data_IF_801216300269
#
_entry.id   IF_801216300269
#
_cell.length_a   1.000
_cell.length_b   1.000
_cell.length_c   1.000
_cell.angle_alpha   90.00
_cell.angle_beta   90.00
_cell.angle_gamma   90.00
#
_symmetry.space_group_name_H-M   'P 1'
#
loop_
_entity.id
_entity.type
_entity.pdbx_description
1 polymer ?
#
# COMPACT_ATOMS: atom_id res chain seq x y z
N UNK A 1 28.24 -25.38 127.50
CA UNK A 1 27.99 -26.41 126.65
C UNK A 1 26.69 -26.34 125.95
N UNK A 2 27.58 -25.94 124.18
CA UNK A 2 26.29 -25.90 123.24
C UNK A 2 25.62 -26.79 122.84
N UNK A 3 23.67 -26.00 122.52
CA UNK A 3 23.20 -26.74 121.96
C UNK A 3 22.44 -26.67 120.76
N UNK A 4 23.31 -26.67 119.19
CA UNK A 4 22.73 -26.45 118.11
C UNK A 4 21.40 -27.78 118.07
N UNK A 5 20.81 -26.86 117.70
CA UNK A 5 19.74 -27.54 116.99
C UNK A 5 18.94 -26.94 116.00
N UNK A 6 19.03 -27.09 114.86
CA UNK A 6 18.65 -26.47 113.51
C UNK A 6 19.14 -27.17 111.96
N UNK A 7 19.00 -28.61 112.15
CA UNK A 7 19.83 -28.58 110.51
C UNK A 7 19.06 -29.48 110.07
N UNK A 8 17.89 -30.39 110.10
CA UNK A 8 17.21 -31.38 109.64
C UNK A 8 16.54 -31.42 108.71
N UNK A 9 15.12 -29.78 109.08
CA UNK A 9 14.94 -28.95 108.26
C UNK A 9 15.34 -28.47 107.03
N UNK A 10 16.60 -27.20 107.21
CA UNK A 10 17.20 -26.92 106.10
C UNK A 10 18.24 -27.80 105.28
N UNK A 11 18.20 -29.01 105.95
CA UNK A 11 19.17 -30.15 104.79
C UNK A 11 17.67 -30.83 103.66
N UNK A 12 16.99 -31.06 104.42
CA UNK A 12 15.46 -31.66 103.75
C UNK A 12 15.27 -30.75 102.65
N UNK A 13 15.09 -29.15 102.69
CA UNK A 13 14.49 -27.86 102.04
C UNK A 13 15.50 -27.86 100.98
N UNK A 14 17.22 -27.67 101.02
CA UNK A 14 18.36 -27.97 100.70
C UNK A 14 18.29 -29.30 99.38
N UNK A 15 17.82 -30.37 99.64
CA UNK A 15 17.50 -31.67 98.72
C UNK A 15 16.33 -31.18 97.96
N UNK A 16 15.30 -31.04 98.38
CA UNK A 16 13.88 -30.27 97.54
C UNK A 16 14.16 -29.40 96.71
N UNK A 17 14.73 -28.49 97.09
CA UNK A 17 15.34 -27.20 95.96
C UNK A 17 16.44 -27.64 94.83
N UNK A 18 17.14 -29.06 95.15
CA UNK A 18 18.19 -28.79 94.42
C UNK A 18 17.55 -30.01 93.47
N UNK A 19 16.41 -30.82 94.00
CA UNK A 19 15.79 -31.60 92.82
C UNK A 19 14.66 -30.72 92.30
N UNK A 20 14.41 -29.82 92.57
CA UNK A 20 13.48 -28.53 91.16
C UNK A 20 14.48 -27.84 90.59
N UNK A 21 15.29 -27.29 91.25
CA UNK A 21 16.46 -26.59 90.44
C UNK A 21 16.96 -27.92 88.99
N UNK A 22 17.25 -29.08 89.39
CA UNK A 22 17.05 -30.21 88.21
C UNK A 22 17.20 -30.18 87.38
N UNK A 23 15.59 -30.20 87.92
CA UNK A 23 14.22 -30.46 86.95
C UNK A 23 13.68 -29.22 86.18
N UNK A 24 13.69 -27.99 86.65
CA UNK A 24 13.88 -26.91 86.21
C UNK A 24 14.82 -26.16 84.94
N UNK A 25 16.42 -26.80 85.07
CA UNK A 25 17.39 -26.80 84.33
C UNK A 25 16.86 -28.12 83.27
N UNK A 26 16.79 -29.96 83.53
CA UNK A 26 16.72 -30.10 82.22
C UNK A 26 15.42 -29.60 81.66
N UNK A 27 14.80 -29.34 82.00
CA UNK A 27 13.21 -29.04 80.95
C UNK A 27 13.39 -27.60 80.48
N UNK A 28 13.98 -26.59 81.35
CA UNK A 28 14.87 -25.52 80.02
C UNK A 28 15.94 -25.64 79.13
N UNK A 29 16.86 -26.63 79.15
CA UNK A 29 17.55 -27.41 78.20
C UNK A 29 16.79 -27.81 76.91
N UNK A 30 15.71 -28.63 77.63
CA UNK A 30 15.01 -29.59 76.18
C UNK A 30 13.96 -28.29 75.43
N UNK A 31 13.77 -27.50 76.36
CA UNK A 31 12.76 -26.25 76.16
C UNK A 31 13.84 -25.15 74.68
N UNK A 32 15.14 -25.58 75.10
CA UNK A 32 15.98 -24.60 74.47
C UNK A 32 16.69 -25.57 73.14
N UNK A 33 16.62 -26.39 73.03
CA UNK A 33 17.18 -27.61 72.18
C UNK A 33 15.68 -27.51 71.03
N UNK A 34 14.62 -27.58 71.40
CA UNK A 34 13.34 -27.82 71.00
C UNK A 34 13.09 -26.25 70.12
N UNK A 35 13.38 -24.97 70.44
CA UNK A 35 13.41 -23.88 70.30
C UNK A 35 14.57 -23.76 69.48
N UNK A 36 16.01 -24.22 68.86
CA UNK A 36 17.06 -24.06 68.36
C UNK A 36 16.51 -25.04 67.12
N UNK A 37 15.97 -25.70 66.99
CA UNK A 37 15.38 -26.82 66.05
C UNK A 37 14.34 -26.44 65.40
N UNK A 38 12.93 -25.69 66.10
CA UNK A 38 12.22 -24.96 65.03
C UNK A 38 12.67 -23.49 64.53
N UNK A 39 13.46 -22.62 65.53
CA UNK A 39 14.50 -21.45 64.47
C UNK A 39 14.83 -22.05 63.45
N UNK A 40 15.86 -23.45 63.43
CA UNK A 40 16.67 -23.60 62.27
C UNK A 40 15.74 -24.15 61.41
N UNK A 41 14.69 -24.83 61.13
CA UNK A 41 13.64 -24.84 60.48
C UNK A 41 12.94 -23.93 59.97
N UNK A 42 12.50 -22.75 60.27
CA UNK A 42 12.06 -21.60 60.02
C UNK A 42 12.89 -20.72 59.41
N UNK A 43 13.98 -20.70 59.80
CA UNK A 43 15.01 -20.12 58.58
C UNK A 43 15.44 -21.00 57.44
N UNK A 44 15.47 -22.56 57.41
CA UNK A 44 15.73 -22.83 56.46
C UNK A 44 14.34 -23.11 55.07
N UNK A 45 13.47 -23.07 55.97
CA UNK A 45 11.96 -22.70 55.24
C UNK A 45 11.73 -21.54 54.29
N UNK A 46 12.40 -20.34 54.89
CA UNK A 46 12.44 -18.69 54.66
C UNK A 46 13.28 -18.94 53.90
N UNK A 47 14.24 -19.66 53.85
CA UNK A 47 15.12 -19.36 52.53
C UNK A 47 14.87 -20.85 51.18
N UNK A 48 14.12 -21.32 51.24
CA UNK A 48 13.11 -21.54 50.45
C UNK A 48 12.60 -21.27 49.38
N UNK A 49 11.78 -20.11 50.80
CA UNK A 49 10.83 -19.44 49.81
C UNK A 49 11.26 -18.64 49.24
N UNK A 50 12.14 -17.84 49.55
CA UNK A 50 13.55 -16.80 48.69
C UNK A 50 14.24 -17.58 47.84
N UNK A 51 14.11 -18.63 47.83
CA UNK A 51 15.29 -19.27 46.70
C UNK A 51 14.00 -19.10 45.60
N UNK A 52 12.49 -19.87 45.92
CA UNK A 52 11.33 -19.85 45.01
C UNK A 52 11.25 -18.23 44.06
N UNK A 53 10.68 -17.22 44.84
CA UNK A 53 10.91 -16.09 44.33
C UNK A 53 11.80 -15.64 43.62
N UNK A 54 13.24 -16.12 44.14
CA UNK A 54 14.43 -15.36 43.27
C UNK A 54 14.54 -16.32 41.41
N UNK A 55 13.56 -17.76 41.87
CA UNK A 55 13.50 -18.58 40.62
C UNK A 55 12.62 -17.79 39.68
N UNK A 56 10.97 -17.33 40.23
CA UNK A 56 10.38 -16.88 39.66
C UNK A 56 10.48 -15.59 38.87
N UNK A 57 11.37 -14.18 39.89
CA UNK A 57 12.26 -13.58 39.04
C UNK A 57 12.88 -13.82 37.70
N UNK A 58 13.84 -14.72 38.14
CA UNK A 58 14.45 -14.78 36.66
C UNK A 58 13.53 -15.45 35.12
N UNK A 59 12.67 -16.01 35.75
CA UNK A 59 11.84 -16.69 34.64
C UNK A 59 10.98 -15.05 34.31
N UNK A 60 10.78 -14.14 34.72
CA UNK A 60 10.34 -12.96 34.25
C UNK A 60 11.41 -12.37 33.44
N UNK A 61 12.28 -11.87 33.87
CA UNK A 61 13.42 -11.28 33.56
C UNK A 61 13.95 -12.00 32.18
N UNK A 62 13.53 -13.66 31.99
CA UNK A 62 13.87 -14.06 30.54
C UNK A 62 12.52 -14.05 29.38
N UNK A 63 11.77 -13.56 30.10
CA UNK A 63 10.48 -13.74 29.09
C UNK A 63 10.78 -12.33 28.93
N UNK A 64 10.38 -10.97 29.55
CA UNK A 64 11.06 -9.74 29.30
C UNK A 64 11.86 -9.71 28.47
N UNK A 65 13.42 -9.66 28.52
CA UNK A 65 14.47 -9.95 27.10
C UNK A 65 14.08 -10.97 26.17
N UNK A 66 13.44 -11.88 26.00
CA UNK A 66 12.66 -12.70 24.94
C UNK A 66 11.84 -11.61 23.98
N UNK A 67 10.94 -11.07 25.23
CA UNK A 67 10.05 -9.89 23.83
C UNK A 67 10.25 -8.66 23.32
N UNK A 68 10.18 -8.52 21.97
CA UNK A 68 10.53 -7.50 21.11
C UNK A 68 10.05 -5.85 21.76
N UNK A 69 8.98 -6.46 22.60
CA UNK A 69 8.14 -5.10 22.52
C UNK A 69 8.28 -5.57 24.33
N UNK A 70 8.00 -4.33 25.22
CA UNK A 70 8.37 -4.48 26.55
C UNK A 70 6.89 -4.49 26.85
N UNK A 71 6.36 -5.74 27.44
CA UNK A 71 5.64 -6.23 28.06
C UNK A 71 5.26 -5.66 29.68
N UNK A 72 4.43 -4.53 30.03
CA UNK A 72 4.51 -3.84 31.36
C UNK A 72 3.81 -4.87 32.23
N UNK A 73 3.08 -5.88 31.80
CA UNK A 73 2.28 -6.77 32.87
C UNK A 73 3.29 -7.53 33.03
N UNK A 74 4.54 -8.21 32.36
CA UNK A 74 5.67 -8.72 32.98
C UNK A 74 6.28 -7.79 33.85
N UNK A 75 6.57 -6.78 33.36
CA UNK A 75 7.47 -5.74 34.50
C UNK A 75 6.95 -5.74 35.83
N UNK A 76 5.07 -5.35 35.79
CA UNK A 76 4.46 -5.17 37.05
C UNK A 76 4.82 -6.15 37.77
N UNK A 77 4.35 -7.07 37.34
CA UNK A 77 4.50 -8.86 37.82
C UNK A 77 5.82 -9.10 38.60
N UNK A 78 7.02 -8.69 37.95
CA UNK A 78 8.64 -8.93 38.78
C UNK A 78 8.86 -8.04 39.74
N UNK A 79 8.06 -6.58 39.21
CA UNK A 79 8.39 -5.64 40.71
C UNK A 79 7.59 -6.10 41.86
N UNK A 80 6.09 -6.93 41.55
CA UNK A 80 5.38 -7.37 42.51
C UNK A 80 6.71 -8.50 43.52
N UNK A 81 7.56 -9.33 42.90
CA UNK A 81 8.06 -10.00 43.44
C UNK A 81 9.18 -10.25 44.18
N UNK A 82 9.82 -8.60 43.40
CA UNK A 82 10.93 -7.78 44.07
C UNK A 82 10.53 -7.43 45.69
N UNK A 83 9.44 -6.51 45.74
CA UNK A 83 8.59 -6.28 46.30
C UNK A 83 8.27 -7.64 47.86
N UNK A 84 8.00 -8.69 47.45
CA UNK A 84 7.91 -9.58 48.52
C UNK A 84 9.00 -10.22 48.99
N UNK A 85 9.93 -10.33 48.03
CA UNK A 85 11.27 -10.96 48.81
C UNK A 85 11.76 -10.42 49.28
N UNK A 86 12.14 -8.55 49.41
CA UNK A 86 12.45 -7.58 50.02
C UNK A 86 12.12 -7.73 51.94
N UNK A 87 10.53 -7.71 52.08
CA UNK A 87 9.34 -8.12 52.62
C UNK A 87 9.80 -8.99 53.61
N UNK A 88 10.23 -10.54 52.69
CA UNK A 88 10.41 -11.13 53.53
C UNK A 88 11.86 -11.30 54.13
N UNK A 89 13.01 -10.95 53.26
CA UNK A 89 14.29 -10.50 54.30
C UNK A 89 13.79 -10.61 55.47
N UNK A 90 12.93 -8.92 55.59
CA UNK A 90 13.49 -8.60 56.80
C UNK A 90 12.23 -8.83 57.78
N UNK A 91 11.58 -9.59 57.82
CA UNK A 91 10.14 -10.21 58.23
C UNK A 91 10.80 -11.18 59.39
N UNK A 92 10.10 -11.01 60.34
CA UNK A 92 10.50 -12.15 61.80
C UNK A 92 10.15 -13.70 61.08
N UNK A 93 10.97 -14.44 61.83
CA UNK A 93 11.18 -15.87 61.48
C UNK A 93 9.98 -16.44 62.34
N UNK A 94 8.80 -16.80 62.05
CA UNK A 94 7.41 -16.70 62.68
C UNK A 94 6.78 -18.00 61.50
N UNK A 95 5.74 -19.21 62.25
CA UNK A 95 5.02 -19.69 61.73
C UNK A 95 3.76 -19.00 60.74
N UNK A 96 3.27 -18.19 61.72
CA UNK A 96 2.09 -17.12 60.88
C UNK A 96 2.81 -15.97 59.88
N UNK A 97 4.25 -15.44 60.40
CA UNK A 97 4.72 -14.97 58.94
C UNK A 97 4.77 -15.78 57.97
N UNK A 98 5.59 -17.04 58.37
CA UNK A 98 6.48 -17.90 56.68
C UNK A 98 5.07 -17.60 56.00
N UNK A 99 3.58 -18.89 56.50
CA UNK A 99 2.62 -19.30 55.89
C UNK A 99 2.25 -18.00 55.24
N UNK A 100 1.84 -16.80 55.68
CA UNK A 100 1.13 -15.91 55.29
C UNK A 100 2.59 -15.42 53.73
N UNK A 101 3.67 -15.54 53.45
CA UNK A 101 4.56 -15.09 52.22
C UNK A 101 4.26 -16.05 52.11
N UNK A 102 3.98 -17.56 51.78
CA UNK A 102 4.29 -18.71 51.27
C UNK A 102 3.16 -18.50 50.77
N UNK A 103 1.93 -18.52 50.86
CA UNK A 103 0.41 -17.82 50.35
C UNK A 103 0.34 -16.91 49.43
N UNK A 104 1.32 -15.61 49.59
CA UNK A 104 1.47 -14.83 48.71
C UNK A 104 2.54 -15.36 47.55
N UNK A 105 3.53 -16.18 48.06
CA UNK A 105 4.15 -16.68 46.57
C UNK A 105 3.07 -17.79 45.86
N UNK A 106 2.25 -18.58 46.26
CA UNK A 106 1.50 -19.32 45.92
C UNK A 106 0.36 -18.37 44.45
N UNK A 107 0.32 -17.15 44.99
CA UNK A 107 -0.55 -16.38 44.53
C UNK A 107 0.13 -15.91 42.83
N UNK A 108 1.18 -15.59 43.52
CA UNK A 108 2.26 -14.98 42.27
C UNK A 108 2.73 -16.38 41.40
N UNK A 109 2.53 -17.50 41.98
CA UNK A 109 2.98 -18.38 41.03
C UNK A 109 1.49 -18.46 40.02
N UNK A 110 0.55 -18.63 40.36
CA UNK A 110 -0.45 -18.75 39.56
C UNK A 110 -0.30 -17.79 38.30
N UNK A 111 -0.40 -16.25 38.86
CA UNK A 111 -0.52 -15.28 38.35
C UNK A 111 0.73 -15.33 37.36
N UNK A 112 1.94 -16.00 37.18
CA UNK A 112 2.98 -16.20 36.43
C UNK A 112 2.75 -17.26 35.40
N UNK A 113 1.65 -18.22 35.74
CA UNK A 113 1.41 -19.59 34.67
C UNK A 113 0.99 -18.94 33.89
N UNK A 114 -0.20 -17.71 34.19
CA UNK A 114 -1.36 -17.13 32.85
C UNK A 114 -0.56 -16.15 32.01
N UNK A 115 0.09 -15.47 33.09
CA UNK A 115 0.73 -14.28 32.00
C UNK A 115 2.36 -14.85 31.18
N UNK A 116 2.81 -15.61 31.80
CA UNK A 116 3.55 -16.63 30.28
C UNK A 116 2.59 -17.45 29.25
N UNK A 117 1.80 -18.08 29.85
CA UNK A 117 0.78 -18.48 28.47
C UNK A 117 0.35 -17.19 27.55
N UNK A 118 0.23 -16.46 28.32
CA UNK A 118 -0.61 -15.27 27.72
C UNK A 118 0.18 -14.54 26.40
N UNK A 119 1.70 -14.41 27.11
CA UNK A 119 2.75 -13.93 26.63
C UNK A 119 3.09 -14.78 25.36
N UNK A 120 3.56 -16.02 25.50
CA UNK A 120 3.58 -16.96 24.29
C UNK A 120 2.70 -17.35 23.67
N UNK A 121 1.13 -17.06 23.80
CA UNK A 121 0.46 -17.06 22.84
C UNK A 121 0.56 -15.50 21.93
N UNK A 122 0.68 -14.54 22.65
CA UNK A 122 0.88 -13.14 21.95
C UNK A 122 2.25 -13.18 21.20
N UNK A 123 3.09 -13.74 21.25
CA UNK A 123 4.22 -13.78 20.28
C UNK A 123 4.18 -14.53 19.14
N UNK A 124 3.33 -15.81 19.40
CA UNK A 124 2.84 -16.83 18.26
C UNK A 124 1.66 -15.88 16.99
N UNK A 125 0.91 -15.21 17.61
CA UNK A 125 -0.28 -14.22 17.29
C UNK A 125 0.63 -13.32 16.33
N UNK A 126 1.86 -12.30 16.66
CA UNK A 126 2.55 -11.42 16.33
C UNK A 126 3.58 -11.93 14.64
N UNK A 127 3.93 -13.27 15.66
CA UNK A 127 4.50 -13.84 14.23
C UNK A 127 3.36 -14.29 13.07
N UNK A 128 2.60 -14.69 13.06
CA UNK A 128 1.61 -14.80 12.28
C UNK A 128 1.05 -14.13 11.46
N UNK A 129 1.02 -12.36 12.27
CA UNK A 129 0.55 -11.21 12.07
C UNK A 129 1.62 -10.97 11.10
N UNK A 130 3.42 -10.69 11.54
CA UNK A 130 3.74 -10.55 10.80
C UNK A 130 4.17 -11.57 9.40
N UNK A 131 4.16 -11.92 9.10
CA UNK A 131 4.02 -13.48 8.01
C UNK A 131 2.91 -13.30 7.15
N UNK A 132 1.81 -12.56 7.28
CA UNK A 132 0.47 -12.38 6.90
C UNK A 132 0.31 -11.11 6.61
N UNK A 133 1.47 -9.90 6.89
CA UNK A 133 1.29 -8.74 6.43
C UNK A 133 1.95 -8.92 5.28
N UNK A 134 3.33 -9.80 5.44
CA UNK A 134 4.12 -9.86 4.43
C UNK A 134 4.14 -10.46 2.97
N UNK A 135 3.31 -11.46 3.26
CA UNK A 135 2.48 -12.34 2.33
C UNK A 135 1.52 -11.40 1.32
N UNK A 136 0.74 -10.61 2.45
CA UNK A 136 -0.03 -9.43 1.39
C UNK A 136 0.55 -8.00 1.02
N UNK A 137 1.35 -7.74 1.42
CA UNK A 137 2.53 -7.24 1.03
C UNK A 137 2.60 -7.67 -0.69
N UNK A 138 3.61 -8.62 -0.20
CA UNK A 138 3.70 -9.56 -1.74
C UNK A 138 2.38 -9.32 -3.12
N UNK A 139 1.40 -10.13 -2.41
CA UNK A 139 0.45 -10.20 -3.64
C UNK A 139 -0.13 -8.81 -3.53
N UNK A 140 -0.45 -7.52 -3.08
CA UNK A 140 -0.49 -6.68 -3.45
C UNK A 140 0.57 -5.63 -4.24
N UNK A 141 1.59 -6.17 -3.92
CA UNK A 141 2.75 -5.85 -5.21
C UNK A 141 3.07 -6.22 -6.70
N UNK A 142 2.31 -7.84 -6.66
CA UNK A 142 2.14 -8.36 -7.69
C UNK A 142 1.22 -7.79 -8.53
N UNK A 143 -0.19 -7.38 -8.09
CA UNK A 143 -1.28 -6.92 -8.42
C UNK A 143 -1.14 -6.00 -8.96
N UNK A 144 -0.40 -4.59 -8.24
CA UNK A 144 -0.01 -3.76 -8.69
C UNK A 144 0.69 -3.49 -10.38
N UNK A 145 1.42 -4.03 -10.58
CA UNK A 145 2.36 -4.64 -11.47
C UNK A 145 1.60 -5.16 -12.52
N UNK A 146 0.61 -6.31 -12.58
CA UNK A 146 -0.49 -6.63 -13.46
C UNK A 146 -1.06 -5.79 -13.93
N UNK A 147 -2.00 -4.65 -13.46
CA UNK A 147 -2.32 -4.08 -13.16
C UNK A 147 -2.18 -2.42 -13.91
N UNK A 148 -0.60 -2.53 -13.92
CA UNK A 148 -0.25 -1.31 -14.54
C UNK A 148 0.30 -1.57 -15.88
N UNK A 149 1.04 -3.26 -15.88
CA UNK A 149 0.90 -3.65 -17.38
C UNK A 149 -0.14 -3.91 -17.95
N UNK A 150 -1.88 -4.19 -17.73
CA UNK A 150 -2.78 -4.06 -18.43
C UNK A 150 -3.34 -3.01 -18.74
N UNK A 151 -2.88 -1.53 -18.19
CA UNK A 151 -3.12 -0.49 -18.22
C UNK A 151 -2.26 -0.06 -19.77
N UNK A 152 -1.11 -0.22 -19.61
CA UNK A 152 -0.03 -0.31 -20.69
C UNK A 152 -0.87 -0.50 -22.00
N UNK A 153 -0.46 -2.34 -21.86
CA UNK A 153 -1.27 -2.20 -22.86
C UNK A 153 -2.82 -2.48 -23.85
N UNK A 154 -3.75 -2.15 -22.57
CA UNK A 154 -4.79 -1.27 -23.06
C UNK A 154 -4.59 0.02 -23.68
N UNK A 155 -3.51 1.16 -23.18
CA UNK A 155 -3.63 2.03 -23.95
C UNK A 155 -2.99 2.39 -25.82
N UNK A 156 -1.87 1.29 -25.29
CA UNK A 156 -1.43 0.79 -27.14
C UNK A 156 -2.20 0.23 -27.85
N UNK A 157 -3.07 -0.72 -27.40
CA UNK A 157 -4.04 -1.22 -28.70
C UNK A 157 -4.99 0.05 -28.51
N UNK A 158 -5.42 0.65 -27.80
CA UNK A 158 -6.20 2.04 -28.35
C UNK A 158 -5.88 2.88 -28.69
N UNK A 159 -4.54 3.15 -29.17
CA UNK A 159 -3.52 4.09 -29.62
C UNK A 159 -3.38 3.63 -31.22
N UNK A 160 -3.50 2.01 -30.94
CA UNK A 160 -3.19 1.14 -32.59
C UNK A 160 -4.69 1.08 -33.30
N UNK A 161 -5.42 0.69 -32.61
CA UNK A 161 -7.13 0.95 -32.97
C UNK A 161 -7.82 1.92 -33.54
N UNK A 162 -7.27 3.59 -33.19
CA UNK A 162 -7.62 4.87 -32.99
C UNK A 162 -6.75 4.81 -34.55
N UNK A 163 -5.15 4.78 -34.67
CA UNK A 163 -4.34 4.94 -36.02
C UNK A 163 -4.99 4.16 -37.05
N UNK A 164 -5.15 3.06 -36.75
CA UNK A 164 -6.06 1.79 -37.63
C UNK A 164 -7.08 1.68 -37.89
N UNK A 165 -8.15 2.97 -37.37
CA UNK A 165 -9.26 3.42 -37.93
C UNK A 165 -9.65 4.45 -38.39
N UNK A 166 -8.37 5.52 -38.58
CA UNK A 166 -8.12 6.43 -39.33
C UNK A 166 -8.86 6.47 -41.26
N UNK A 167 -9.61 6.97 -41.26
CA UNK A 167 -10.03 7.10 -43.03
C UNK A 167 -8.56 7.49 -43.72
N UNK A 168 -8.91 6.56 -44.79
CA UNK A 168 -8.01 7.04 -45.47
C UNK A 168 -8.03 7.05 -47.14
N UNK A 169 -7.77 8.37 -48.17
CA UNK A 169 -7.95 8.54 -49.28
C UNK A 169 -7.21 7.89 -50.65
N UNK A 170 -7.30 7.53 -51.52
CA UNK A 170 -6.58 7.10 -52.49
C UNK A 170 -7.57 7.73 -54.21
N UNK A 171 -6.28 7.71 -55.21
CA UNK A 171 -6.40 8.52 -56.54
C UNK A 171 -6.95 9.47 -56.39
N UNK A 172 -6.31 10.41 -55.46
CA UNK A 172 -6.55 12.21 -55.42
C UNK A 172 -6.04 12.90 -56.38
N UNK A 173 -7.04 13.36 -57.09
CA UNK A 173 -6.87 14.65 -58.24
C UNK A 173 -7.18 15.92 -58.30
N UNK A 174 -6.35 16.35 -58.39
CA UNK A 174 -6.73 17.66 -58.99
C UNK A 174 -7.13 18.27 -60.31
N UNK A 175 -8.15 19.09 -60.61
CA UNK A 175 -7.84 19.90 -62.15
C UNK A 175 -8.28 21.00 -62.16
N UNK A 176 -8.09 22.16 -63.18
CA UNK A 176 -9.60 23.18 -63.47
C UNK A 176 -10.57 22.41 -63.85
N UNK A 177 -11.84 22.83 -64.23
CA UNK A 177 -12.75 23.31 -64.58
C UNK A 177 -13.78 24.02 -65.02
N UNK A 178 -14.36 24.46 -66.48
CA UNK A 178 -14.87 25.11 -67.21
C UNK A 178 -16.03 24.76 -66.79
N UNK A 179 -17.31 25.75 -66.18
CA UNK A 179 -18.47 25.69 -65.61
C UNK A 179 -19.51 26.18 -66.79
N UNK A 180 -20.07 25.65 -68.02
CA UNK A 180 -21.22 25.61 -68.39
C UNK A 180 -22.24 26.82 -68.25
N UNK A 181 -22.85 27.79 -68.70
CA UNK A 181 -24.57 27.92 -68.11
C UNK A 181 -25.08 26.61 -68.00
N UNK A 182 -25.33 25.55 -68.54
CA UNK A 182 -25.71 24.37 -68.51
C UNK A 182 -25.35 23.27 -67.38
N UNK A 183 -24.57 23.79 -66.25
CA UNK A 183 -24.13 22.87 -65.55
C UNK A 183 -23.01 22.14 -65.71
N UNK A 184 -22.92 22.04 -67.07
CA UNK A 184 -21.70 20.47 -67.81
C UNK A 184 -20.46 21.01 -67.56
N UNK A 185 -19.32 20.21 -66.77
CA UNK A 185 -17.84 20.96 -66.45
C UNK A 185 -17.62 20.02 -67.49
N UNK A 186 -16.07 20.93 -67.98
CA UNK A 186 -15.36 20.33 -68.61
C UNK A 186 -14.31 20.98 -68.25
N UNK A 187 -12.89 20.06 -68.45
CA UNK A 187 -11.85 19.75 -68.05
C UNK A 187 -10.68 20.54 -68.82
N UNK A 188 -10.11 21.26 -68.01
CA UNK A 188 -9.32 23.03 -69.16
C UNK A 188 -7.81 22.37 -68.08
N UNK A 189 -6.74 22.56 -68.76
CA UNK A 189 -5.46 22.87 -68.21
C UNK A 189 -5.41 24.15 -67.78
N UNK A 190 -6.04 24.75 -69.25
CA UNK A 190 -5.64 26.48 -68.33
C UNK A 190 -6.35 27.71 -67.49
N UNK A 191 -5.43 28.11 -66.88
CA UNK A 191 -5.72 28.33 -65.77
C UNK A 191 -6.84 29.97 -65.40
N UNK A 192 -6.61 30.74 -66.45
CA UNK A 192 -7.35 31.80 -66.47
C UNK A 192 -8.85 31.54 -67.56
N UNK A 193 -8.80 30.12 -68.07
CA UNK A 193 -10.28 29.43 -68.37
C UNK A 193 -11.09 28.71 -67.37
N UNK A 194 -10.37 28.35 -66.13
CA UNK A 194 -11.06 27.63 -65.45
C UNK A 194 -11.95 28.43 -64.27
N UNK A 195 -12.93 28.13 -63.47
CA UNK A 195 -13.91 28.57 -63.01
C UNK A 195 -13.92 27.91 -61.90
N UNK A 196 -13.57 26.56 -61.28
CA UNK A 196 -13.24 26.08 -60.00
C UNK A 196 -11.97 25.01 -60.53
N UNK A 197 -11.34 24.85 -59.56
CA UNK A 197 -10.84 23.55 -59.04
C UNK A 197 -11.98 22.94 -58.70
N UNK A 198 -11.88 21.01 -59.25
CA UNK A 198 -12.32 19.88 -58.95
C UNK A 198 -11.35 19.32 -58.16
N UNK A 199 -11.08 18.76 -57.02
CA UNK A 199 -10.77 18.21 -56.63
C UNK A 199 -11.53 16.57 -55.96
N UNK A 200 -11.08 15.63 -56.70
CA UNK A 200 -11.74 14.28 -56.23
C UNK A 200 -10.71 13.29 -55.55
N UNK A 201 -11.29 12.33 -54.81
CA UNK A 201 -10.74 11.32 -54.18
C UNK A 201 -11.90 9.94 -53.99
N UNK A 202 -11.31 8.52 -53.44
CA UNK A 202 -11.94 7.57 -52.85
C UNK A 202 -11.83 7.49 -51.48
N UNK A 203 -12.27 7.60 -50.40
CA UNK A 203 -12.42 7.53 -49.13
C UNK A 203 -12.73 6.09 -49.09
N UNK A 204 -11.69 5.33 -48.83
CA UNK A 204 -11.02 3.59 -48.96
C UNK A 204 -11.82 3.04 -47.89
N UNK A 205 -12.90 1.79 -47.87
CA UNK A 205 -13.07 1.42 -47.05
C UNK A 205 -11.94 0.83 -45.89
N UNK A 206 -12.06 1.03 -44.86
CA UNK A 206 -12.04 1.04 -43.65
C UNK A 206 -12.61 -0.04 -42.57
N UNK A 207 -12.33 -1.20 -42.14
CA UNK A 207 -13.63 -1.60 -41.42
C UNK A 207 -13.55 -1.30 -39.66
N UNK A 208 -12.63 -0.60 -39.21
CA UNK A 208 -12.44 -0.26 -37.32
C UNK A 208 -13.21 1.04 -37.73
N UNK A 209 -12.90 1.59 -38.66
CA UNK A 209 -13.43 3.32 -38.59
C UNK A 209 -15.11 2.84 -38.60
N UNK A 210 -15.97 3.76 -37.93
CA UNK A 210 -17.01 3.61 -37.64
C UNK A 210 -18.10 4.82 -38.98
N UNK A 211 -19.22 3.56 -39.12
CA UNK A 211 -20.00 4.03 -40.17
C UNK A 211 -20.84 5.61 -39.21
N UNK A 212 -20.95 6.43 -40.31
CA UNK A 212 -21.86 7.54 -40.17
C UNK A 212 -21.21 8.89 -40.92
N UNK A 213 -21.80 9.85 -39.90
CA UNK A 213 -21.52 10.93 -40.76
C UNK A 213 -19.62 11.06 -40.42
N UNK A 214 -19.09 11.72 -41.53
CA UNK A 214 -17.70 12.01 -41.45
C UNK A 214 -17.13 13.33 -41.77
N UNK A 215 -16.27 14.01 -42.11
CA UNK A 215 -15.91 14.87 -42.37
C UNK A 215 -14.20 14.99 -43.07
N UNK A 216 -13.52 15.38 -44.01
CA UNK A 216 -12.36 15.94 -44.47
C UNK A 216 -12.17 17.06 -44.39
N UNK A 217 -10.43 17.36 -44.88
CA UNK A 217 -10.45 18.71 -44.93
C UNK A 217 -9.60 18.81 -45.90
N UNK A 218 -9.88 19.62 -47.06
CA UNK A 218 -9.53 19.64 -48.55
C UNK A 218 -8.68 20.70 -48.13
N UNK A 219 -7.49 20.97 -48.83
CA UNK A 219 -6.73 22.40 -48.86
C UNK A 219 -6.07 22.31 -50.18
N UNK A 220 -6.48 23.01 -50.72
CA UNK A 220 -6.05 23.37 -52.23
C UNK A 220 -4.74 24.73 -52.13
N UNK A 221 -3.68 24.82 -52.33
CA UNK A 221 -2.45 25.44 -52.47
C UNK A 221 -2.10 26.07 -53.88
N UNK A 222 -2.43 27.22 -54.10
CA UNK A 222 -1.85 28.17 -55.59
C UNK A 222 -0.70 27.87 -55.44
N UNK A 223 0.11 28.46 -56.75
CA UNK A 223 1.66 28.82 -56.98
C UNK A 223 2.24 29.70 -56.42
N UNK A 224 1.63 30.62 -55.67
CA UNK A 224 1.64 31.62 -54.70
C UNK A 224 1.89 31.25 -53.55
N UNK A 225 2.18 30.46 -53.07
CA UNK A 225 1.45 29.68 -52.00
C UNK A 225 0.56 30.53 -51.07
N UNK A 226 -0.83 30.55 -51.58
CA UNK A 226 -2.32 30.71 -50.86
C UNK A 226 -2.91 29.84 -50.63
N UNK A 227 -3.28 29.48 -49.91
CA UNK A 227 -4.59 28.37 -49.70
C UNK A 227 -5.91 29.23 -50.47
N UNK A 228 -6.81 28.64 -51.21
CA UNK A 228 -7.67 28.74 -52.35
C UNK A 228 -8.80 28.30 -51.08
N UNK A 229 -9.76 29.07 -51.72
CA UNK A 229 -11.39 28.40 -51.26
C UNK A 229 -11.67 29.08 -50.10
N UNK A 230 -12.34 29.18 -48.81
CA UNK A 230 -12.90 29.46 -48.16
C UNK A 230 -11.92 30.22 -47.44
N UNK A 231 -10.36 29.82 -46.86
CA UNK A 231 -9.15 30.14 -46.53
C UNK A 231 -9.34 30.00 -44.80
N UNK A 232 -10.64 28.77 -44.47
CA UNK A 232 -10.77 28.66 -42.82
C UNK A 232 -9.92 28.04 -42.31
N UNK A 233 -9.91 28.55 -40.32
CA UNK A 233 -8.75 27.98 -40.08
C UNK A 233 -9.69 26.82 -39.06
N UNK A 234 -9.25 25.71 -38.44
CA UNK A 234 -9.50 24.66 -37.52
C UNK A 234 -8.06 24.65 -36.53
N UNK A 235 -8.43 24.85 -35.02
CA UNK A 235 -7.49 24.61 -34.36
C UNK A 235 -7.77 23.04 -34.24
N UNK A 236 -6.90 22.27 -34.14
CA UNK A 236 -6.35 20.99 -33.26
C UNK A 236 -5.24 21.60 -32.27
N UNK A 237 -5.60 20.73 -31.44
CA UNK A 237 -4.49 20.86 -30.00
C UNK A 237 -3.59 21.81 -29.99
N UNK A 238 -2.37 21.13 -31.17
CA UNK A 238 -1.00 21.89 -31.04
C UNK A 238 -1.17 22.59 -32.61
N UNK A 239 -1.55 22.61 -33.10
CA UNK A 239 -1.69 23.15 -34.63
C UNK A 239 -3.05 23.48 -35.26
N UNK A 240 -3.26 24.90 -36.26
CA UNK A 240 -3.57 25.57 -36.65
C UNK A 240 -3.76 25.09 -38.33
N UNK A 241 -5.00 24.05 -38.77
CA UNK A 241 -4.77 23.92 -40.42
C UNK A 241 -5.57 24.83 -40.83
N UNK A 242 -5.53 25.62 -41.67
CA UNK A 242 -6.20 26.14 -42.90
C UNK A 242 -6.48 25.44 -43.76
N UNK A 243 -7.70 25.56 -44.32
CA UNK A 243 -8.28 24.84 -45.19
C UNK A 243 -9.42 25.44 -46.56
N UNK A 244 -9.15 24.71 -47.53
CA UNK A 244 -10.07 25.23 -48.50
C UNK A 244 -11.41 25.05 -48.73
N UNK A 245 -11.82 23.78 -47.99
CA UNK A 245 -13.03 23.15 -47.56
C UNK A 245 -13.29 22.33 -46.68
N UNK A 246 -14.53 21.79 -46.36
CA UNK A 246 -14.55 20.62 -45.67
C UNK A 246 -15.83 19.50 -46.50
N UNK A 247 -14.69 18.24 -46.74
CA UNK A 247 -16.35 17.83 -47.84
C UNK A 247 -16.62 16.74 -46.43
N UNK A 248 -17.73 17.08 -46.22
CA UNK A 248 -19.20 16.15 -45.61
C UNK A 248 -19.50 14.72 -46.14
N UNK A 249 -19.48 13.79 -45.82
CA UNK A 249 -20.15 12.50 -46.36
C UNK A 249 -20.80 11.84 -45.73
N UNK A 250 -21.49 10.62 -45.77
CA UNK A 250 -21.57 9.76 -44.65
C UNK A 250 -21.00 8.38 -45.11
N UNK A 251 -20.47 7.81 -44.46
CA UNK A 251 -19.39 6.78 -44.50
C UNK A 251 -20.09 5.72 -44.00
N UNK A 252 -20.33 4.61 -44.98
CA UNK A 252 -21.24 3.08 -45.05
C UNK A 252 -20.36 2.26 -45.09
N UNK A 253 -18.70 1.77 -44.70
CA UNK A 253 -17.93 1.32 -44.15
C UNK A 253 -17.61 0.62 -46.46
N UNK A 254 -17.67 1.23 -46.70
CA UNK A 254 -17.42 1.17 -48.43
C UNK A 254 -16.81 1.70 -49.09
N UNK A 255 -16.06 1.68 -49.85
CA UNK A 255 -15.20 2.46 -50.82
C UNK A 255 -16.32 3.98 -51.48
N UNK A 256 -16.03 5.09 -51.53
CA UNK A 256 -16.40 6.34 -51.44
C UNK A 256 -15.94 7.17 -52.15
N UNK A 257 -16.52 7.31 -53.48
CA UNK A 257 -15.51 8.73 -54.33
C UNK A 257 -16.78 9.86 -54.11
N UNK A 258 -15.92 10.49 -54.07
CA UNK A 258 -16.27 12.01 -53.30
C UNK A 258 -15.56 12.87 -54.74
N UNK A 259 -15.86 14.15 -55.22
CA UNK A 259 -15.45 15.33 -55.83
C UNK A 259 -16.00 16.72 -55.59
N UNK A 260 -15.13 17.68 -55.04
CA UNK A 260 -15.34 18.86 -54.37
C UNK A 260 -15.06 19.57 -55.65
N UNK A 261 -15.19 20.98 -55.29
CA UNK A 261 -14.87 22.19 -56.08
C UNK A 261 -14.91 23.55 -55.11
N UNK A 262 -13.26 24.03 -55.30
CA UNK A 262 -12.93 24.98 -54.91
C UNK A 262 -12.48 26.09 -55.71
N UNK A 263 -13.77 27.25 -55.47
CA UNK A 263 -14.15 28.43 -56.53
C UNK A 263 -13.03 29.34 -55.81
N UNK A 264 -12.73 30.59 -56.46
CA UNK A 264 -11.72 31.67 -56.02
C UNK A 264 -12.69 32.47 -55.12
N UNK A 265 -12.20 32.94 -54.02
CA UNK A 265 -13.42 34.14 -53.76
C UNK A 265 -13.59 35.66 -53.42
N UNK A 266 -12.58 35.92 -54.70
CA UNK A 266 -12.10 36.98 -55.30
C UNK A 266 -12.71 36.05 -56.97
N UNK A 267 -13.35 37.64 -58.14
CA UNK A 267 -13.50 37.66 -59.12
C UNK A 267 -12.64 37.57 -59.89
N UNK A 268 -11.26 37.06 -59.62
CA UNK A 268 -9.65 37.11 -60.23
C UNK A 268 -10.11 35.99 -60.91
N UNK A 269 -8.88 35.48 -61.75
CA UNK A 269 -8.44 34.37 -62.43
C UNK A 269 -8.02 33.63 -62.00
N UNK A 270 -7.46 31.82 -61.90
CA UNK A 270 -6.74 31.41 -61.71
C UNK A 270 -5.08 31.56 -62.21
N UNK A 271 -4.01 31.27 -61.05
CA UNK A 271 -2.66 31.66 -61.89
C UNK A 271 -2.20 30.20 -62.24
N UNK A 272 -1.73 31.02 -63.97
CA UNK A 272 -0.89 29.89 -64.23
C UNK A 272 0.32 29.61 -63.63
N UNK A 273 0.76 28.33 -63.04
CA UNK A 273 1.38 27.18 -62.25
C UNK A 273 1.07 26.28 -61.87
N UNK A 274 1.74 25.71 -61.08
CA UNK A 274 1.68 24.49 -60.05
C UNK A 274 0.75 24.30 -58.96
N UNK A 275 -0.07 23.70 -58.75
CA UNK A 275 -1.17 23.55 -57.39
C UNK A 275 -1.04 22.52 -56.79
N UNK A 276 -1.34 22.28 -55.18
CA UNK A 276 -0.70 21.10 -54.66
C UNK A 276 -2.59 20.93 -53.99
N UNK A 277 -3.05 20.10 -53.73
CA UNK A 277 -4.10 19.29 -53.26
C UNK A 277 -3.75 18.63 -51.84
N UNK A 278 -3.85 18.68 -50.87
CA UNK A 278 -3.46 17.98 -49.36
C UNK A 278 -5.42 17.87 -48.86
N UNK A 279 -5.63 16.43 -48.55
CA UNK A 279 -7.06 16.01 -48.06
C UNK A 279 -6.14 15.75 -46.56
N UNK A 280 -6.70 15.91 -45.49
CA UNK A 280 -6.41 15.70 -43.79
C UNK A 280 -7.46 14.95 -43.29
N UNK A 281 -7.54 14.07 -43.23
CA UNK A 281 -8.39 13.71 -41.46
C UNK A 281 -8.13 14.61 -40.25
N UNK A 282 -8.88 14.81 -39.86
CA UNK A 282 -8.45 15.81 -38.53
C UNK A 282 -7.46 16.77 -38.46
N UNK A 283 -6.33 16.73 -38.23
CA UNK A 283 -4.65 16.98 -38.03
C UNK A 283 -4.11 16.31 -38.95
N UNK A 284 -4.25 15.28 -39.54
CA UNK A 284 -3.24 14.26 -40.63
C UNK A 284 -3.44 14.62 -41.84
N UNK A 285 -2.35 14.76 -41.92
CA UNK A 285 -2.09 14.61 -43.73
C UNK A 285 -2.48 13.48 -44.16
N UNK A 286 -3.42 12.64 -45.13
CA UNK A 286 -4.12 11.22 -45.46
C UNK A 286 -3.51 11.17 -47.26
N UNK A 287 -3.82 12.25 -47.63
CA UNK A 287 -2.94 12.23 -48.70
C UNK A 287 -2.90 13.30 -49.78
N UNK A 288 -1.96 13.47 -50.42
CA UNK A 288 -1.42 14.35 -51.22
C UNK A 288 -0.80 14.47 -52.49
N UNK A 289 -1.56 15.41 -53.77
CA UNK A 289 -1.52 16.00 -54.88
C UNK A 289 -1.09 16.66 -55.40
N UNK A 290 -0.46 16.91 -56.69
CA UNK A 290 -0.16 17.98 -57.66
C UNK A 290 -0.73 18.17 -59.01
N UNK A 291 -0.80 19.29 -59.12
CA UNK A 291 -1.37 19.60 -60.82
C UNK A 291 -0.99 20.38 -61.11
N UNK A 292 -0.87 20.78 -62.51
CA UNK A 292 -0.38 22.04 -63.47
C UNK A 292 -1.24 22.65 -64.06
N UNK A 293 -1.90 23.83 -63.48
CA UNK A 293 -2.69 25.10 -65.05
C UNK A 293 -2.01 26.09 -65.14
N UNK A 294 -1.61 26.02 -66.97
CA UNK A 294 -1.19 26.81 -68.02
C UNK A 294 -1.86 28.00 -68.30
#
# INVERSE_FOLDING_TARGET
>A
METQKSSTGLKVGLGILLVLFLGTAFYTSKLYTEKQESEKTLTTEKQQVMNDLNNMAKQYDEAIAASEVKDQDLVDARDRIQGLMDSLKVSQNSVNSLWRYKKKFLALQEEMDELLVENDRLKVENEYLATSLDSTQVQLAERTVFTDSLLVQNTELTTVVEDAAALQTVGLVGMGVIERSSGKQIPTERARRSDKIKVCFTVAKNTLTEAGDKELYVQVIDPNNNVLGSNDQVQFEDQVLNYSLISRFNYENRNLNICEYVARLDDSKFEEGRYKVNVFNDKELISSSEFTMK
#
